data_IF_437471650221
#
_entry.id   IF_437471650221
#
_cell.length_a   1.000
_cell.length_b   1.000
_cell.length_c   1.000
_cell.angle_alpha   90.00
_cell.angle_beta   90.00
_cell.angle_gamma   90.00
#
_symmetry.space_group_name_H-M   'P 1'
#
loop_
_entity.id
_entity.type
_entity.pdbx_description
1 polymer ?
#
# COMPACT_ATOMS: atom_id res chain seq x y z
N UNK A 1 -11.21 5.55 -6.27
CA UNK A 1 -11.69 4.49 -6.73
C UNK A 1 -12.62 4.52 -7.92
N UNK A 2 -12.33 3.59 -8.37
CA UNK A 2 -12.98 3.23 -10.40
C UNK A 2 -13.72 1.85 -9.97
N UNK A 3 -14.91 2.01 -10.63
CA UNK A 3 -16.25 0.88 -10.40
C UNK A 3 -15.09 -0.61 -11.02
N UNK A 4 -14.12 -0.28 -11.67
CA UNK A 4 -13.27 -1.16 -12.35
C UNK A 4 -11.90 -1.05 -11.95
N UNK A 5 -10.86 -2.19 -12.15
CA UNK A 5 -9.37 -1.82 -11.21
C UNK A 5 -8.40 -1.85 -12.61
N UNK A 6 -8.62 -0.68 -13.73
CA UNK A 6 -7.86 -0.89 -14.41
C UNK A 6 -6.27 -0.98 -14.68
N UNK A 7 -5.56 -1.04 -15.38
CA UNK A 7 -3.99 -1.36 -14.85
C UNK A 7 -3.64 0.13 -14.76
N UNK A 8 -4.40 1.27 -15.42
CA UNK A 8 -4.10 3.07 -15.39
C UNK A 8 -4.14 2.98 -13.57
N UNK A 9 -5.41 2.78 -13.19
CA UNK A 9 -5.45 2.68 -12.30
C UNK A 9 -3.99 2.47 -10.75
N UNK A 10 -3.79 1.06 -11.18
CA UNK A 10 -2.79 0.61 -10.55
C UNK A 10 -1.63 1.33 -10.46
N UNK A 11 -1.19 1.68 -12.12
CA UNK A 11 -0.05 2.99 -12.25
C UNK A 11 -0.30 3.95 -11.47
N UNK A 12 -1.41 4.78 -11.33
CA UNK A 12 -2.13 6.22 -11.16
C UNK A 12 -1.39 6.24 -9.45
N UNK A 13 -1.73 4.85 -8.62
CA UNK A 13 -1.35 4.70 -7.67
C UNK A 13 -0.12 4.50 -7.31
N UNK A 14 0.82 3.63 -7.80
CA UNK A 14 2.06 3.71 -7.99
C UNK A 14 2.76 4.94 -8.23
N UNK A 15 2.44 6.32 -8.89
CA UNK A 15 3.03 7.25 -9.30
C UNK A 15 3.15 7.94 -8.00
N UNK A 16 1.71 8.32 -7.41
CA UNK A 16 1.38 9.05 -6.33
C UNK A 16 2.67 8.40 -5.32
N UNK A 17 2.53 7.16 -4.57
CA UNK A 17 3.34 6.57 -3.58
C UNK A 17 5.10 7.08 -4.34
N UNK A 18 5.56 7.14 -5.37
CA UNK A 18 6.85 7.62 -5.66
C UNK A 18 6.88 8.86 -5.52
N UNK A 19 5.90 9.54 -5.87
CA UNK A 19 6.05 11.07 -5.67
C UNK A 19 6.16 11.48 -4.22
N UNK A 20 5.11 10.69 -3.41
CA UNK A 20 5.39 10.95 -2.20
C UNK A 20 6.78 10.70 -1.01
N UNK A 21 6.88 9.68 -1.40
CA UNK A 21 7.71 8.93 -0.48
C UNK A 21 9.47 9.30 -1.41
N UNK A 22 9.59 8.78 -2.76
CA UNK A 22 10.63 9.29 -3.31
C UNK A 22 12.27 7.89 -2.90
N UNK A 23 11.06 6.76 -3.16
CA UNK A 23 12.20 5.57 -3.04
C UNK A 23 13.34 5.45 -3.89
N UNK A 24 14.58 4.81 -3.39
CA UNK A 24 15.54 4.48 -4.04
C UNK A 24 15.76 3.75 -5.03
N UNK A 25 15.78 3.32 -6.16
CA UNK A 25 16.52 2.11 -7.24
C UNK A 25 16.49 0.86 -6.18
N UNK A 26 15.87 -0.27 -6.61
CA UNK A 26 16.05 -1.94 -5.69
C UNK A 26 14.68 -1.52 -4.73
N UNK A 27 13.88 -0.49 -4.60
CA UNK A 27 12.76 -0.99 -4.09
C UNK A 27 12.08 -2.39 -4.28
N UNK A 28 11.83 -3.23 -3.39
CA UNK A 28 10.88 -4.20 -3.83
C UNK A 28 9.18 -3.79 -3.82
N UNK A 29 8.64 -3.98 -4.76
CA UNK A 29 6.84 -3.80 -4.55
C UNK A 29 6.33 -4.74 -5.04
N UNK A 30 5.64 -5.26 -3.75
CA UNK A 30 4.87 -7.23 -3.57
C UNK A 30 3.51 -6.55 -4.50
N UNK A 31 3.17 -7.69 -5.01
CA UNK A 31 1.01 -7.42 -5.21
C UNK A 31 0.87 -8.42 -5.22
N UNK A 32 -0.32 -8.90 -5.59
CA UNK A 32 -1.41 -10.51 -6.25
C UNK A 32 -0.59 -10.57 -7.64
N UNK A 33 -1.35 -11.80 -8.26
CA UNK A 33 -1.52 -11.89 -9.57
C UNK A 33 -2.35 -11.32 -10.48
N UNK A 34 -2.55 -9.78 -9.99
CA UNK A 34 -3.77 -9.32 -10.71
C UNK A 34 -3.29 -8.89 -12.52
N UNK A 35 -4.30 -9.25 -13.31
CA UNK A 35 -4.06 -8.59 -14.17
C UNK A 35 -3.19 -7.28 -14.42
N UNK A 36 -3.50 -6.13 -13.84
CA UNK A 36 -3.74 -5.19 -13.87
C UNK A 36 -1.96 -4.64 -13.73
N UNK A 37 -1.50 -5.81 -12.42
CA UNK A 37 -0.04 -5.55 -11.61
C UNK A 37 0.90 -6.23 -12.58
N UNK A 38 0.25 -7.30 -13.42
CA UNK A 38 0.76 -8.09 -14.46
C UNK A 38 1.07 -7.54 -15.76
N UNK A 39 0.46 -6.46 -15.94
CA UNK A 39 0.20 -5.26 -17.13
C UNK A 39 1.54 -4.99 -17.44
N UNK A 40 1.88 -4.83 -19.28
CA UNK A 40 3.14 -4.49 -19.03
C UNK A 40 3.14 -3.06 -19.20
N UNK A 41 2.15 -1.83 -18.66
CA UNK A 41 2.08 -0.75 -18.70
C UNK A 41 2.55 -0.65 -16.77
N UNK A 42 2.15 -1.53 -15.99
CA UNK A 42 2.87 -1.55 -14.73
C UNK A 42 4.04 -1.90 -14.61
N UNK A 43 4.16 -2.92 -15.55
CA UNK A 43 5.71 -3.62 -15.45
C UNK A 43 7.03 -2.18 -15.83
N UNK A 44 6.34 -1.85 -17.03
CA UNK A 44 7.47 -0.79 -17.47
C UNK A 44 7.19 0.47 -16.35
N UNK A 45 6.43 0.63 -15.82
CA UNK A 45 6.92 1.48 -14.71
C UNK A 45 7.61 1.42 -13.61
N UNK A 46 7.70 -0.21 -13.08
CA UNK A 46 8.61 -0.54 -12.52
C UNK A 46 10.19 -0.62 -12.92
N UNK A 47 10.23 -1.22 -14.12
CA UNK A 47 11.31 -0.73 -14.77
C UNK A 47 12.47 0.27 -15.10
N UNK A 48 11.40 1.67 -15.03
CA UNK A 48 11.63 3.04 -15.43
C UNK A 48 12.28 3.81 -13.66
N UNK A 49 11.56 2.71 -12.89
CA UNK A 49 12.35 3.03 -11.24
C UNK A 49 13.60 2.34 -11.08
N UNK A 50 13.53 1.25 -11.66
CA UNK A 50 14.54 0.22 -11.67
C UNK A 50 14.21 -0.26 -10.03
N UNK A 51 12.65 -0.27 -9.80
CA UNK A 51 11.97 -1.06 -8.73
C UNK A 51 11.85 -2.69 -8.75
N UNK A 52 12.12 -3.44 -7.93
CA UNK A 52 12.47 -5.08 -8.02
C UNK A 52 10.61 -5.47 -7.93
N UNK A 53 9.98 -6.02 -9.05
CA UNK A 53 8.69 -7.07 -9.15
C UNK A 53 8.81 -8.15 -8.11
N UNK A 54 7.82 -8.26 -7.13
CA UNK A 54 7.54 -9.51 -6.36
C UNK A 54 5.90 -9.66 -6.65
N UNK A 55 5.83 -10.80 -7.21
CA UNK A 55 4.44 -11.31 -7.23
C UNK A 55 3.95 -12.41 -6.35
N UNK A 56 2.95 -12.62 -5.58
CA UNK A 56 2.48 -13.92 -4.88
C UNK A 56 2.35 -14.99 -6.21
N UNK A 57 2.86 -16.36 -4.77
CA UNK A 57 2.57 -17.26 -5.70
C UNK A 57 1.50 -17.65 -6.18
N UNK A 58 1.40 -18.67 -6.98
CA UNK A 58 0.19 -18.79 -7.67
C UNK A 58 -0.91 -19.95 -6.45
N UNK A 59 -2.14 -18.92 -6.30
CA UNK A 59 -2.91 -19.79 -5.48
C UNK A 59 -2.82 -19.92 -3.86
N UNK A 60 -1.55 -18.81 -3.36
CA UNK A 60 -1.03 -18.87 -2.19
C UNK A 60 -1.53 -17.55 -1.59
N UNK A 61 -2.51 -18.01 -0.93
CA UNK A 61 -3.53 -16.62 0.06
C UNK A 61 -2.66 -15.73 0.76
N UNK A 62 -1.67 -16.76 1.92
CA UNK A 62 -1.06 -15.82 2.98
C UNK A 62 -0.08 -15.30 2.38
N UNK A 63 0.69 -14.98 0.98
CA UNK A 63 1.33 -14.08 0.46
C UNK A 63 1.15 -12.77 0.47
N UNK A 64 -0.35 -12.21 0.49
CA UNK A 64 -1.03 -11.38 0.61
C UNK A 64 -1.37 -10.57 1.82
N UNK A 65 -1.98 -11.69 2.94
CA UNK A 65 -2.74 -11.67 4.21
C UNK A 65 -2.25 -10.20 5.11
N UNK A 66 -1.30 -9.68 4.58
CA UNK A 66 -0.71 -8.52 5.10
C UNK A 66 -1.58 -7.21 4.83
N UNK A 67 -1.57 -6.97 3.49
CA UNK A 67 -2.42 -6.49 2.39
C UNK A 67 -4.08 -6.60 3.03
N UNK A 68 -4.30 -7.90 2.83
CA UNK A 68 -6.15 -7.80 2.93
C UNK A 68 -6.35 -7.58 4.55
N UNK A 69 -5.38 -8.06 5.52
CA UNK A 69 -5.46 -7.36 7.13
C UNK A 69 -5.62 -5.75 7.13
N UNK A 70 -4.97 -5.41 6.22
CA UNK A 70 -5.20 -3.79 6.22
C UNK A 70 -6.75 -3.13 5.59
N UNK A 71 -6.94 -3.49 4.40
CA UNK A 71 -8.38 -3.60 3.72
C UNK A 71 -9.62 -3.59 5.26
N UNK A 72 -9.17 -5.36 5.70
CA UNK A 72 -10.34 -5.55 6.44
C UNK A 72 -10.43 -4.33 7.86
N UNK A 73 -9.19 -3.97 8.28
CA UNK A 73 -9.13 -3.24 9.41
C UNK A 73 -9.83 -1.62 8.85
N UNK A 74 -9.34 -1.04 7.50
CA UNK A 74 -10.23 0.57 6.82
C UNK A 74 -11.52 -0.33 7.02
N UNK A 75 -12.01 -1.81 6.51
CA UNK A 75 -13.47 -1.46 6.25
C UNK A 75 -14.40 -1.75 7.66
N UNK A 76 -14.09 -2.31 8.60
CA UNK A 76 -14.06 -2.27 9.75
C UNK A 76 -14.44 -0.92 10.49
N UNK A 77 -13.11 -0.25 11.06
CA UNK A 77 -13.18 0.72 12.02
C UNK A 77 -13.14 1.82 10.85
N UNK A 78 -13.95 1.90 9.94
CA UNK A 78 -14.41 3.16 9.55
C UNK A 78 -15.76 2.85 8.08
N UNK A 79 -15.12 2.32 7.12
CA UNK A 79 -16.12 2.01 5.65
C UNK A 79 -17.79 1.60 6.05
N UNK A 80 -17.49 0.74 6.78
CA UNK A 80 -18.60 -0.12 7.08
C UNK A 80 -20.00 0.71 8.57
N UNK A 81 -19.10 1.69 9.09
CA UNK A 81 -19.72 2.29 10.10
C UNK A 81 -20.25 3.96 9.24
N UNK A 82 -20.32 3.89 8.00
CA UNK A 82 -20.57 5.25 7.35
C UNK A 82 -21.47 4.77 6.29
N UNK A 83 -22.03 6.20 5.93
CA UNK A 83 -22.77 5.90 4.33
C UNK A 83 -22.22 7.50 4.41
N UNK A 84 -21.46 7.24 2.51
CA UNK A 84 -20.94 8.15 2.39
C UNK A 84 -21.95 8.98 0.72
N UNK A 85 -22.23 10.14 0.85
CA UNK A 85 -22.80 11.06 -0.01
C UNK A 85 -22.32 10.58 -1.29
N UNK A 86 -20.89 10.43 -1.47
CA UNK A 86 -20.73 10.43 -3.11
C UNK A 86 -19.13 9.90 -3.09
N UNK A 87 -18.10 9.69 -3.85
CA UNK A 87 -16.66 9.19 -4.21
C UNK A 87 -15.69 10.31 -3.72
N UNK A 88 -16.22 11.27 -3.81
CA UNK A 88 -15.88 12.62 -2.87
C UNK A 88 -15.03 12.61 -1.03
N UNK A 89 -16.67 12.64 -1.04
CA UNK A 89 -16.82 12.11 0.86
C UNK A 89 -16.07 10.90 1.20
N UNK A 90 -16.16 10.01 0.37
CA UNK A 90 -15.65 8.54 1.02
C UNK A 90 -13.72 8.55 1.03
N UNK A 91 -13.17 9.44 -0.21
CA UNK A 91 -12.01 10.13 -0.81
C UNK A 91 -11.44 10.59 0.72
N UNK A 92 -12.30 11.84 1.36
CA UNK A 92 -11.72 12.13 2.39
C UNK A 92 -11.64 11.88 3.82
N UNK A 93 -12.25 10.86 3.71
CA UNK A 93 -12.61 10.25 4.83
C UNK A 93 -11.58 9.10 5.03
N UNK A 94 -11.24 8.25 4.08
CA UNK A 94 -10.31 7.05 3.66
C UNK A 94 -9.10 7.86 3.91
N UNK A 95 -9.04 8.80 3.07
CA UNK A 95 -7.42 9.36 3.13
C UNK A 95 -6.96 9.85 4.63
N UNK A 96 -8.13 10.39 5.55
CA UNK A 96 -7.92 11.18 6.88
C UNK A 96 -7.61 9.71 7.64
N UNK A 97 -8.09 8.31 7.65
CA UNK A 97 -8.20 7.36 8.53
C UNK A 97 -6.85 6.46 8.11
N UNK A 98 -6.16 6.71 6.78
CA UNK A 98 -4.99 5.82 6.48
C UNK A 98 -3.61 6.89 6.69
N UNK A 99 -4.20 8.52 6.57
CA UNK A 99 -2.74 8.91 6.48
C UNK A 99 -2.37 9.77 8.42
N UNK A 100 -3.94 9.95 8.97
CA UNK A 100 -3.95 10.67 10.21
C UNK A 100 -4.07 9.61 11.20
N UNK A 101 -4.88 8.54 11.04
CA UNK A 101 -5.08 7.28 12.02
C UNK A 101 -3.77 6.28 12.11
N UNK A 102 -4.25 5.66 10.75
CA UNK A 102 -3.44 3.98 10.44
C UNK A 102 -2.25 4.74 10.37
N UNK A 103 -1.68 5.18 9.89
CA UNK A 103 0.34 5.01 9.30
C UNK A 103 0.77 5.90 11.32
N UNK A 104 -0.09 6.76 11.61
CA UNK A 104 0.51 7.50 12.49
C UNK A 104 -0.01 7.21 13.96
N UNK A 105 -1.25 6.97 14.58
CA UNK A 105 -1.80 6.61 15.79
C UNK A 105 -1.74 5.16 15.99
N UNK A 106 -2.53 4.29 14.86
CA UNK A 106 -2.91 2.93 15.30
C UNK A 106 -1.67 2.30 15.77
N UNK A 107 -2.06 1.60 17.03
CA UNK A 107 -0.99 0.78 17.61
C UNK A 107 -1.25 -0.91 16.44
N UNK A 108 0.00 -1.33 16.18
CA UNK A 108 -0.20 -2.53 15.08
C UNK A 108 1.10 -3.53 15.57
N UNK A 109 0.10 -4.91 16.52
CA UNK A 109 0.81 -5.61 16.80
C UNK A 109 2.08 -6.43 16.35
N UNK A 110 1.79 -6.33 14.94
CA UNK A 110 3.26 -6.79 14.20
C UNK A 110 4.46 -6.23 14.00
N UNK A 111 4.09 -4.65 14.44
CA UNK A 111 5.30 -3.75 14.50
C UNK A 111 5.80 -3.36 16.11
N UNK A 112 5.14 -4.44 17.14
CA UNK A 112 5.90 -4.44 18.44
C UNK A 112 4.47 -3.60 18.84
N UNK A 113 3.27 -3.07 18.68
CA UNK A 113 2.93 -1.93 18.94
C UNK A 113 3.00 -0.58 19.05
N UNK A 114 3.97 -0.63 18.06
CA UNK A 114 4.05 0.91 17.19
C UNK A 114 3.01 0.84 16.20
N UNK A 115 3.13 2.26 15.84
CA UNK A 115 2.13 2.82 14.54
C UNK A 115 2.81 2.84 13.48
N UNK A 116 2.62 2.70 12.14
CA UNK A 116 3.77 2.42 10.85
C UNK A 116 4.60 3.24 10.94
N UNK A 117 4.03 4.78 10.86
CA UNK A 117 5.22 5.88 11.03
C UNK A 117 6.22 6.17 11.64
N UNK A 118 5.74 5.40 13.31
CA UNK A 118 6.84 5.33 14.39
C UNK A 118 7.65 4.28 13.92
N UNK A 119 7.46 3.30 13.23
CA UNK A 119 8.03 1.67 12.98
C UNK A 119 9.01 2.20 12.11
N UNK A 120 8.73 2.83 11.09
CA UNK A 120 9.62 3.26 9.81
C UNK A 120 10.66 4.17 10.43
N UNK A 121 10.55 5.27 11.03
CA UNK A 121 11.17 6.11 11.72
C UNK A 121 12.24 5.49 12.29
N UNK A 122 11.62 4.42 13.40
CA UNK A 122 12.95 3.89 14.18
C UNK A 122 14.21 3.05 12.97
N UNK A 123 13.28 2.06 12.32
CA UNK A 123 13.88 1.54 11.47
C UNK A 123 14.94 2.16 10.68
N UNK A 124 14.77 3.30 10.23
CA UNK A 124 15.67 4.34 9.47
C UNK A 124 17.00 5.02 10.41
N UNK A 125 16.69 4.65 11.64
CA UNK A 125 17.31 5.51 12.32
C UNK A 125 18.60 4.27 12.67
N UNK A 126 18.06 2.87 12.78
CA UNK A 126 19.00 1.49 12.33
C UNK A 126 19.31 2.36 11.47
N UNK A 127 21.13 1.28 11.36
CA UNK A 127 21.77 1.15 9.87
C UNK A 127 21.34 1.16 8.30
N UNK A 128 21.52 1.61 7.23
CA UNK A 128 20.69 1.12 6.48
C UNK A 128 21.14 0.09 6.07
N UNK A 129 20.01 -0.95 5.94
CA UNK A 129 19.66 -2.21 5.75
C UNK A 129 18.59 -1.69 4.66
N UNK A 130 19.07 -2.65 3.73
CA UNK A 130 17.93 -2.51 2.44
C UNK A 130 16.41 -3.01 2.74
N UNK A 131 15.95 -1.59 3.00
CA UNK A 131 14.36 -1.29 3.53
C UNK A 131 13.60 -1.91 2.28
N UNK A 132 12.78 -2.99 2.44
CA UNK A 132 11.69 -3.48 1.52
C UNK A 132 10.48 -2.85 2.26
N UNK A 133 9.84 -1.70 1.16
CA UNK A 133 8.72 -1.61 1.37
C UNK A 133 7.42 -2.33 0.77
N UNK A 134 6.35 -2.57 1.57
CA UNK A 134 5.27 -3.59 0.86
C UNK A 134 4.59 -3.15 0.87
N UNK A 135 4.20 -2.63 -0.17
CA UNK A 135 2.84 -2.13 -0.07
C UNK A 135 1.30 -2.51 0.44
#
# INVERSE_FOLDING_TARGET
MAPQMPAELACAALRMAIQQRQPAPGLIVHSDRGSQYASNLYQALLDQHGFVCSMSRKGNCWDNAVAERFFLNLKMERVWQRDYANHAEARIDVTAYIVGFYNCERLNSVLGNLSPAIFERNMAAKKPIVVSVIS
#
